data_IF_270067993292
#
_entry.id   IF_270067993292
#
_cell.length_a   1.000
_cell.length_b   1.000
_cell.length_c   1.000
_cell.angle_alpha   90.00
_cell.angle_beta   90.00
_cell.angle_gamma   90.00
#
_symmetry.space_group_name_H-M   'P 1'
#
loop_
_entity.id
_entity.type
_entity.pdbx_description
1 polymer ?
#
# COMPACT_ATOMS: atom_id res chain seq x y z
N UNK A 1 4.41 13.11 0.13
CA UNK A 1 3.44 12.66 0.77
C UNK A 1 4.02 12.00 2.13
N UNK A 2 2.80 11.82 2.43
CA UNK A 2 2.78 10.61 3.90
C UNK A 2 3.88 9.02 2.86
N UNK A 3 4.43 9.03 4.00
CA UNK A 3 5.54 7.39 4.03
C UNK A 3 4.56 6.50 3.60
N UNK A 4 3.40 6.21 4.59
CA UNK A 4 2.52 5.30 4.44
C UNK A 4 2.16 4.35 3.22
N UNK A 5 2.30 6.18 2.02
CA UNK A 5 1.24 5.77 1.05
C UNK A 5 2.87 5.85 -0.53
N UNK A 6 3.55 5.67 -0.28
CA UNK A 6 4.45 5.55 -1.05
C UNK A 6 4.99 4.67 -1.48
N UNK A 7 4.39 3.53 -2.38
CA UNK A 7 4.52 2.75 -2.99
C UNK A 7 5.25 3.30 -4.68
N UNK A 8 6.51 4.05 -4.73
CA UNK A 8 7.54 4.47 -5.40
C UNK A 8 7.13 4.72 -7.02
N UNK A 9 6.60 3.26 -7.15
CA UNK A 9 6.29 2.55 -8.21
C UNK A 9 5.07 2.88 -8.92
N UNK A 10 3.95 3.25 -8.03
CA UNK A 10 2.38 4.25 -8.65
C UNK A 10 2.58 5.34 -8.64
N UNK A 11 2.36 5.55 -9.63
CA UNK A 11 1.24 6.98 -9.25
C UNK A 11 -0.06 6.49 -8.51
N UNK A 12 -0.11 7.43 -7.08
CA UNK A 12 -1.26 7.39 -6.26
C UNK A 12 -2.00 8.33 -5.91
N UNK A 13 -1.07 9.61 -5.73
CA UNK A 13 -1.77 10.91 -5.83
C UNK A 13 -2.07 11.94 -7.21
N UNK A 14 -2.95 12.72 -7.07
CA UNK A 14 -3.18 13.71 -8.26
C UNK A 14 -2.04 14.62 -8.22
N UNK A 15 -1.90 14.74 -6.84
CA UNK A 15 -0.23 15.93 -7.14
C UNK A 15 0.46 15.64 -7.01
N UNK A 16 1.10 14.43 -7.52
CA UNK A 16 2.41 13.48 -8.13
C UNK A 16 2.40 14.04 -9.79
N UNK A 17 3.56 15.06 -10.19
CA UNK A 17 3.80 15.09 -11.27
C UNK A 17 3.67 13.97 -12.04
N UNK A 18 2.84 14.36 -13.44
CA UNK A 18 2.74 13.02 -14.06
C UNK A 18 3.97 12.75 -15.03
N UNK A 19 3.81 11.82 -15.63
CA UNK A 19 5.32 11.25 -16.15
C UNK A 19 4.95 9.78 -17.41
N UNK A 20 5.25 9.52 -18.35
CA UNK A 20 4.97 8.68 -19.62
C UNK A 20 4.54 7.14 -18.94
N UNK A 21 6.23 7.18 -17.51
CA UNK A 21 6.20 5.70 -17.41
C UNK A 21 4.83 5.26 -16.12
N UNK A 22 4.02 6.24 -16.11
CA UNK A 22 2.70 5.95 -14.97
C UNK A 22 1.67 5.16 -16.21
N UNK A 23 1.91 5.53 -17.80
CA UNK A 23 0.86 4.76 -18.49
C UNK A 23 0.91 2.90 -18.57
N UNK A 24 1.62 2.45 -17.45
CA UNK A 24 2.07 1.35 -16.90
C UNK A 24 1.79 0.98 -15.55
N UNK A 25 0.83 2.02 -15.03
CA UNK A 25 0.62 1.75 -13.29
C UNK A 25 -0.36 0.65 -13.27
N UNK A 26 -1.48 0.31 -14.48
CA UNK A 26 -2.26 -0.88 -13.74
C UNK A 26 -1.16 -2.38 -13.86
N UNK A 27 -0.72 -1.95 -14.84
CA UNK A 27 0.40 -3.67 -14.79
C UNK A 27 1.54 -3.42 -13.67
N UNK A 28 1.86 -2.47 -13.46
CA UNK A 28 2.35 -2.46 -12.06
C UNK A 28 1.75 -2.64 -10.88
N UNK A 29 0.92 -1.92 -10.76
CA UNK A 29 0.06 -2.82 -9.68
C UNK A 29 -0.40 -4.13 -9.90
N UNK A 30 -0.55 -4.61 -11.15
CA UNK A 30 -0.98 -6.15 -10.88
C UNK A 30 0.24 -7.10 -10.69
N UNK A 31 1.30 -6.36 -10.78
CA UNK A 31 3.10 -7.07 -10.64
C UNK A 31 3.06 -6.99 -8.89
N UNK A 32 2.97 -6.12 -8.66
CA UNK A 32 2.80 -5.70 -7.24
C UNK A 32 1.67 -6.23 -6.28
N UNK A 33 0.49 -6.25 -7.11
CA UNK A 33 -0.34 -7.69 -6.20
C UNK A 33 0.23 -8.88 -6.24
N UNK A 34 0.64 -9.48 -7.50
CA UNK A 34 0.61 -10.94 -7.76
C UNK A 34 1.99 -10.95 -6.58
N UNK A 35 2.97 -10.40 -6.43
CA UNK A 35 4.12 -10.63 -6.11
C UNK A 35 4.49 -9.39 -4.52
N UNK A 36 3.51 -9.15 -3.85
CA UNK A 36 3.46 -8.10 -2.94
C UNK A 36 4.19 -8.41 -1.75
N UNK A 37 4.75 -9.61 -1.48
CA UNK A 37 5.48 -10.25 -0.22
C UNK A 37 6.88 -9.32 -0.79
N UNK A 38 7.14 -9.23 -2.15
CA UNK A 38 8.14 -8.67 -2.45
C UNK A 38 8.63 -7.46 -2.45
N UNK A 39 7.36 -6.65 -2.94
CA UNK A 39 7.36 -5.47 -3.49
C UNK A 39 7.30 -4.57 -1.51
N UNK A 40 6.72 -5.01 -0.64
CA UNK A 40 6.91 -4.63 0.92
C UNK A 40 8.58 -4.81 1.05
N UNK A 41 8.55 -5.76 0.73
CA UNK A 41 10.61 -5.89 1.29
C UNK A 41 11.65 -4.54 0.18
N UNK A 42 10.47 -4.28 -0.63
CA UNK A 42 11.94 -3.54 -1.56
C UNK A 42 11.28 -1.92 -0.78
N UNK A 43 10.08 -1.89 -0.62
CA UNK A 43 9.72 -0.58 0.30
C UNK A 43 10.92 0.42 1.63
N UNK A 44 11.55 -1.09 2.49
CA UNK A 44 12.51 -1.09 3.05
C UNK A 44 13.93 -0.44 2.77
N UNK A 45 13.74 -0.61 0.91
CA UNK A 45 15.04 0.32 0.35
C UNK A 45 14.56 1.51 0.01
N UNK A 46 13.54 2.70 0.52
CA UNK A 46 13.43 3.78 0.40
C UNK A 46 13.29 3.90 -1.47
N UNK A 47 12.72 3.60 -2.05
CA UNK A 47 13.26 3.18 -3.59
C UNK A 47 12.98 4.59 -3.79
N UNK A 48 12.04 5.48 -3.39
CA UNK A 48 11.71 6.87 -3.91
C UNK A 48 13.13 7.37 -4.17
N UNK A 49 14.01 7.59 -2.92
CA UNK A 49 14.82 8.36 -2.32
C UNK A 49 16.27 8.08 -3.99
N UNK A 50 16.20 6.59 -3.75
CA UNK A 50 17.16 5.91 -4.48
C UNK A 50 16.83 6.55 -6.09
N UNK A 51 15.90 6.51 -5.88
CA UNK A 51 15.13 7.30 -8.27
C UNK A 51 15.28 8.98 -8.09
N UNK A 52 15.39 9.80 -6.55
CA UNK A 52 15.49 11.10 -6.67
C UNK A 52 17.02 11.29 -6.66
N UNK A 53 17.56 10.16 -6.37
CA UNK A 53 18.89 10.22 -6.67
C UNK A 53 19.79 11.02 -5.45
N UNK A 54 18.91 11.12 -3.87
CA UNK A 54 19.80 11.35 -2.88
C UNK A 54 19.86 9.91 -1.90
N UNK A 55 19.73 9.01 -2.20
CA UNK A 55 20.73 7.42 -1.79
C UNK A 55 21.47 6.80 -2.50
N UNK A 56 22.59 6.18 -2.80
CA UNK A 56 23.50 5.31 -3.52
C UNK A 56 22.49 3.90 -3.28
N UNK A 57 22.76 3.15 -4.30
CA UNK A 57 22.23 1.82 -3.83
C UNK A 57 23.70 0.88 -3.00
N UNK A 58 24.78 1.81 -3.00
CA UNK A 58 25.84 1.21 -2.48
C UNK A 58 25.56 1.19 -0.98
N UNK A 59 24.55 2.52 -0.37
CA UNK A 59 24.51 2.41 1.05
C UNK A 59 23.51 1.54 1.63
N UNK A 60 22.91 0.79 0.65
CA UNK A 60 21.38 0.30 1.35
C UNK A 60 22.16 -1.28 0.97
N UNK A 61 23.27 -1.80 0.51
CA UNK A 61 24.11 -2.88 0.38
C UNK A 61 23.33 -4.32 1.50
N UNK A 62 23.94 -3.81 2.81
CA UNK A 62 23.57 -4.18 3.58
C UNK A 62 22.06 -5.18 4.05
N UNK A 63 20.83 -3.57 3.49
CA UNK A 63 19.53 -4.50 3.67
C UNK A 63 19.06 -5.22 2.57
N UNK A 64 19.61 -4.64 1.18
CA UNK A 64 19.91 -5.96 0.47
C UNK A 64 20.39 -7.26 0.71
N UNK A 65 21.64 -7.41 0.83
CA UNK A 65 21.83 -8.74 1.40
C UNK A 65 21.05 -9.49 2.15
N UNK A 66 20.39 -8.78 3.29
CA UNK A 66 19.24 -9.08 4.54
C UNK A 66 17.79 -9.81 3.29
N UNK A 67 17.10 -9.02 2.30
CA UNK A 67 16.79 -9.12 1.94
C UNK A 67 16.59 -10.30 1.28
N UNK A 68 17.65 -10.49 0.19
CA UNK A 68 18.13 -11.33 -0.46
C UNK A 68 18.23 -12.45 0.28
N UNK A 69 19.57 -12.43 1.35
CA UNK A 69 18.97 -13.79 2.19
C UNK A 69 17.65 -14.48 2.41
N UNK A 70 16.65 -13.49 2.74
CA UNK A 70 15.12 -14.00 3.37
C UNK A 70 14.58 -14.36 2.07
N UNK A 71 14.48 -13.72 1.05
CA UNK A 71 14.24 -14.28 0.05
C UNK A 71 14.59 -15.53 -0.79
N UNK A 72 15.54 -15.81 -0.80
CA UNK A 72 16.28 -16.90 -1.27
C UNK A 72 16.34 -18.08 -0.21
N UNK A 73 16.19 -17.59 1.31
CA UNK A 73 16.13 -19.20 2.09
C UNK A 73 14.22 -19.27 2.04
N UNK A 74 13.51 -18.58 2.04
CA UNK A 74 12.05 -18.55 1.43
C UNK A 74 11.99 -19.25 0.20
N UNK A 75 12.54 -19.14 -1.11
CA UNK A 75 12.17 -19.48 -2.42
C UNK A 75 13.35 -20.96 -2.19
N UNK A 76 13.77 -20.87 -1.92
CA UNK A 76 14.41 -22.61 -1.61
C UNK A 76 13.55 -23.50 -0.90
N UNK A 77 13.16 -23.21 0.18
CA UNK A 77 12.43 -23.55 1.43
C UNK A 77 11.05 -24.22 0.53
N UNK A 78 10.20 -23.09 -0.06
CA UNK A 78 8.74 -23.24 -0.56
C UNK A 78 8.85 -24.02 -1.95
N UNK A 79 9.94 -24.01 -2.83
CA UNK A 79 10.28 -24.39 -4.17
C UNK A 79 10.76 -25.50 -4.39
N UNK A 80 11.48 -25.68 -3.07
CA UNK A 80 12.76 -26.70 -3.82
C UNK A 80 12.65 -28.01 -2.36
N UNK A 81 13.24 -27.39 -1.24
CA UNK A 81 13.30 -28.09 -0.35
C UNK A 81 11.51 -29.07 -0.16
N UNK A 82 10.80 -28.39 0.22
CA UNK A 82 9.39 -29.12 0.10
C UNK A 82 8.83 -29.85 -0.78
N UNK A 83 9.05 -29.66 -2.12
CA UNK A 83 8.84 -30.42 -3.01
C UNK A 83 10.05 -31.74 -3.30
N UNK A 84 10.96 -31.57 -2.90
CA UNK A 84 11.98 -32.46 -2.93
C UNK A 84 11.86 -33.44 -1.79
N UNK A 85 11.19 -32.68 -0.81
CA UNK A 85 10.76 -34.01 0.16
C UNK A 85 9.09 -34.95 0.20
N UNK A 86 8.49 -34.72 -0.56
CA UNK A 86 7.57 -34.94 -0.79
C UNK A 86 7.44 -35.89 -1.75
N UNK A 87 8.90 -36.02 -2.55
CA UNK A 87 8.94 -37.14 -3.78
C UNK A 87 8.30 -37.21 -4.81
N UNK A 88 7.45 -38.71 -5.20
CA UNK A 88 6.54 -38.41 -5.84
C UNK A 88 5.51 -37.34 -6.26
N UNK A 89 5.17 -36.75 -5.11
CA UNK A 89 4.14 -35.82 -4.61
C UNK A 89 4.59 -34.14 -4.99
N UNK A 90 6.07 -34.18 -5.00
CA UNK A 90 6.54 -32.70 -5.06
C UNK A 90 5.65 -31.72 -6.17
N UNK A 91 5.22 -32.17 -7.40
CA UNK A 91 4.67 -31.05 -8.16
C UNK A 91 3.27 -30.84 -7.07
N UNK A 92 2.85 -31.62 -6.96
CA UNK A 92 1.50 -31.11 -5.78
C UNK A 92 1.73 -29.96 -4.91
N UNK A 93 3.03 -30.58 -3.63
CA UNK A 93 3.63 -29.57 -3.46
C UNK A 93 3.82 -28.13 -3.59
N UNK A 94 4.38 -28.13 -4.90
CA UNK A 94 5.17 -27.13 -5.42
C UNK A 94 3.42 -26.10 -6.13
N UNK A 95 2.93 -26.93 -6.76
CA UNK A 95 1.66 -25.99 -7.25
C UNK A 95 1.12 -25.69 -5.95
N UNK A 96 0.78 -26.06 -4.74
CA UNK A 96 0.09 -26.00 -3.60
C UNK A 96 0.78 -24.82 -2.95
N UNK A 97 2.26 -24.51 -2.94
CA UNK A 97 3.05 -23.60 -2.15
C UNK A 97 2.85 -22.31 -3.08
N UNK A 98 2.68 -22.36 -4.61
CA UNK A 98 2.61 -21.11 -5.07
C UNK A 98 1.48 -20.35 -5.31
N UNK A 99 0.47 -21.48 -5.03
CA UNK A 99 -1.12 -21.05 -4.95
C UNK A 99 -1.29 -20.29 -3.56
N UNK A 100 -0.87 -21.18 -2.62
CA UNK A 100 -0.88 -20.39 -0.95
C UNK A 100 -0.44 -18.83 -1.26
N UNK A 101 1.13 -19.41 -1.71
CA UNK A 101 1.99 -17.71 -1.92
C UNK A 101 1.06 -16.55 -3.04
N UNK A 102 0.70 -17.05 -3.88
CA UNK A 102 -0.47 -16.04 -4.67
C UNK A 102 -1.21 -15.78 -4.08
N UNK A 103 -2.77 -16.38 -3.14
CA UNK A 103 -3.23 -15.96 -2.72
C UNK A 103 -3.29 -15.07 -1.33
N UNK A 104 -2.07 -15.54 -0.49
CA UNK A 104 -1.60 -14.61 0.53
C UNK A 104 -1.20 -13.09 -0.20
N UNK A 105 -0.22 -13.14 -1.43
CA UNK A 105 0.15 -11.74 -1.97
C UNK A 105 -1.06 -11.19 -2.58
N UNK A 106 -1.88 -11.69 -3.05
CA UNK A 106 -3.61 -11.19 -3.85
C UNK A 106 -4.23 -10.30 -2.16
N UNK A 107 -4.40 -11.34 -1.54
CA UNK A 107 -5.15 -10.91 0.32
C UNK A 107 -4.55 -9.46 0.56
N UNK A 108 -3.44 -9.87 0.75
CA UNK A 108 -2.50 -8.81 1.54
C UNK A 108 -2.88 -7.32 0.76
N UNK A 109 -2.42 -7.63 0.11
CA UNK A 109 -2.36 -6.60 -1.26
C UNK A 109 -3.60 -5.66 -1.02
N UNK A 110 -4.69 -6.79 -1.49
CA UNK A 110 -6.09 -5.60 -0.84
C UNK A 110 -6.40 -5.70 0.45
N UNK A 111 -6.39 -5.68 1.33
CA UNK A 111 -6.56 -5.88 2.64
C UNK A 111 -5.28 -4.65 3.45
N UNK A 112 -4.50 -4.05 2.47
CA UNK A 112 -3.31 -2.65 2.59
C UNK A 112 -3.78 -1.80 2.07
N UNK A 113 -3.85 -2.15 0.57
CA UNK A 113 -4.71 -0.89 -0.35
C UNK A 113 -6.11 -0.33 -0.19
N UNK A 114 -6.78 -1.20 0.11
CA UNK A 114 -8.30 -0.60 0.24
C UNK A 114 -8.03 0.00 1.87
N UNK A 115 -6.78 0.05 2.57
CA UNK A 115 -6.88 0.72 3.95
C UNK A 115 -6.54 2.09 3.71
N UNK A 116 -5.75 2.62 2.66
CA UNK A 116 -5.35 4.07 2.58
C UNK A 116 -5.23 4.55 1.13
N UNK A 117 -5.93 3.96 -0.11
CA UNK A 117 -5.48 4.24 -0.99
C UNK A 117 -7.25 4.58 -1.63
N UNK A 118 -8.82 3.86 -1.04
CA UNK A 118 -9.50 3.77 -1.49
C UNK A 118 -10.37 5.67 -1.38
N UNK A 119 -11.42 5.57 -2.18
CA UNK A 119 -12.24 6.38 -2.52
C UNK A 119 -12.51 7.41 -0.85
N UNK A 120 -12.11 8.48 -0.55
CA UNK A 120 -12.77 9.47 0.79
C UNK A 120 -11.32 8.92 1.52
N UNK A 121 -10.79 8.31 1.13
CA UNK A 121 -9.23 8.51 2.07
C UNK A 121 -8.44 9.66 1.67
N UNK A 122 -7.89 10.47 2.42
CA UNK A 122 -7.30 12.17 2.15
C UNK A 122 -5.95 11.65 1.97
N UNK A 123 -4.98 12.44 1.42
CA UNK A 123 -3.56 12.27 1.03
C UNK A 123 -3.24 13.82 1.34
N UNK A 124 -1.81 13.75 2.85
CA UNK A 124 -1.52 14.53 2.70
C UNK A 124 -0.34 15.20 2.44
N UNK A 125 0.31 16.06 2.12
CA UNK A 125 2.10 16.41 1.59
C UNK A 125 2.46 17.07 3.13
N UNK A 126 3.83 17.01 2.77
CA UNK A 126 4.98 16.46 3.96
C UNK A 126 5.09 18.19 4.91
N UNK A 127 4.36 19.28 3.65
CA UNK A 127 4.29 20.56 4.11
C UNK A 127 2.90 20.62 4.57
N UNK A 128 2.17 20.01 4.71
CA UNK A 128 0.67 20.20 5.52
C UNK A 128 0.85 19.65 6.84
N UNK A 129 1.96 18.62 6.89
CA UNK A 129 1.78 18.23 8.23
C UNK A 129 3.43 17.96 9.27
N UNK A 130 3.73 19.75 8.62
CA UNK A 130 4.78 19.90 9.58
C UNK A 130 4.99 20.52 10.46
N UNK A 131 3.73 21.00 10.71
CA UNK A 131 3.46 21.36 12.02
C UNK A 131 2.14 21.40 12.88
N UNK A 132 1.79 20.09 12.28
CA UNK A 132 0.80 19.30 12.99
C UNK A 132 0.78 19.17 14.42
N UNK A 133 -0.57 19.60 15.55
CA UNK A 133 -0.41 19.29 16.86
C UNK A 133 -1.30 17.98 16.95
N UNK A 134 -0.91 16.99 17.81
CA UNK A 134 -1.38 16.36 18.35
C UNK A 134 -2.60 15.80 18.13
N UNK A 135 -3.81 16.70 17.84
CA UNK A 135 -4.83 16.79 17.08
C UNK A 135 -5.24 16.72 15.77
N UNK A 136 -4.17 17.11 15.01
CA UNK A 136 -4.43 17.47 13.45
C UNK A 136 -3.58 15.92 13.44
N UNK A 137 -2.79 15.32 14.00
CA UNK A 137 -2.11 14.09 13.50
C UNK A 137 -3.54 13.00 13.62
N UNK A 138 -4.36 12.88 14.81
CA UNK A 138 -5.33 12.03 14.59
C UNK A 138 -6.41 12.33 14.03
N UNK A 139 -6.90 13.61 13.37
CA UNK A 139 -7.61 14.06 12.26
C UNK A 139 -6.77 13.29 10.95
N UNK A 140 -5.94 13.10 10.82
CA UNK A 140 -4.98 12.70 9.71
C UNK A 140 -5.39 11.44 9.45
N UNK A 141 -4.43 10.53 10.73
CA UNK A 141 -5.14 9.34 10.61
C UNK A 141 -6.31 8.93 10.44
N UNK A 142 -7.53 9.44 10.79
CA UNK A 142 -8.81 9.20 10.61
C UNK A 142 -9.02 9.46 9.14
N UNK A 143 -8.78 10.73 8.59
CA UNK A 143 -8.49 11.11 7.11
C UNK A 143 -8.13 10.22 6.36
N UNK A 144 -7.40 9.94 6.42
CA UNK A 144 -5.62 9.77 5.60
C UNK A 144 -6.41 7.68 5.80
N UNK A 145 -6.80 6.99 6.35
CA UNK A 145 -7.09 5.66 6.05
C UNK A 145 -8.92 5.10 6.05
N UNK A 146 -9.14 3.90 5.65
CA UNK A 146 -10.63 3.37 5.32
C UNK A 146 -10.61 2.26 6.15
N UNK A 147 -11.80 1.94 6.51
CA UNK A 147 -12.24 0.34 7.15
C UNK A 147 -12.86 -0.60 6.09
N UNK A 148 -12.75 -1.65 6.23
CA UNK A 148 -13.32 -2.57 6.01
C UNK A 148 -14.28 -3.20 6.39
N UNK A 149 -15.74 -3.43 6.23
CA UNK A 149 -16.76 -3.80 7.05
C UNK A 149 -16.91 -5.64 6.54
N UNK A 150 -17.10 -6.04 7.76
CA UNK A 150 -17.74 -7.62 7.40
C UNK A 150 -17.67 -8.42 9.10
N UNK A 151 -18.02 -9.76 8.92
CA UNK A 151 -18.04 -10.51 9.94
C UNK A 151 -16.54 -10.49 10.86
N UNK A 152 -17.02 -11.11 12.05
CA UNK A 152 -16.28 -11.25 12.71
C UNK A 152 -14.64 -12.67 11.77
N UNK A 153 -15.18 -13.43 11.45
CA UNK A 153 -14.32 -14.08 10.69
C UNK A 153 -13.76 -13.50 9.33
N UNK A 154 -14.24 -12.52 8.67
CA UNK A 154 -13.73 -11.75 8.08
C UNK A 154 -12.24 -11.12 8.61
N UNK A 155 -12.30 -10.16 9.55
CA UNK A 155 -11.90 -9.47 10.85
C UNK A 155 -10.40 -10.32 11.18
N UNK A 156 -10.94 -11.54 11.58
CA UNK A 156 -9.69 -12.63 11.67
C UNK A 156 -9.01 -12.85 11.10
N UNK A 157 -9.39 -13.10 9.64
CA UNK A 157 -8.55 -13.65 8.38
C UNK A 157 -7.78 -12.15 7.98
N UNK A 158 -8.41 -11.07 8.10
CA UNK A 158 -7.71 -9.96 7.63
C UNK A 158 -6.69 -9.71 9.25
N UNK A 159 -6.22 -10.28 9.84
CA UNK A 159 -5.50 -9.74 11.09
C UNK A 159 -6.07 -8.61 12.26
N UNK A 160 -7.36 -8.26 11.81
CA UNK A 160 -7.50 -7.28 12.58
C UNK A 160 -7.29 -5.68 11.48
N UNK A 161 -6.43 -6.13 10.70
CA UNK A 161 -6.42 -4.88 9.50
C UNK A 161 -7.51 -4.44 8.54
N UNK A 162 -8.62 -5.08 8.82
CA UNK A 162 -9.74 -4.37 8.46
C UNK A 162 -9.89 -3.05 9.15
N UNK A 163 -9.81 -2.89 10.37
CA UNK A 163 -9.84 -1.28 11.19
C UNK A 163 -8.54 -0.69 11.00
N UNK A 164 -8.55 -0.01 10.05
CA UNK A 164 -7.25 0.54 9.59
C UNK A 164 -7.54 2.09 10.59
N UNK A 165 -8.17 2.38 10.59
CA UNK A 165 -8.43 3.91 11.12
C UNK A 165 -8.04 3.56 12.53
N UNK A 166 -8.30 2.76 13.25
CA UNK A 166 -8.17 2.39 14.81
C UNK A 166 -6.56 1.84 15.27
N UNK A 167 -6.17 1.01 13.93
CA UNK A 167 -4.87 0.81 13.63
C UNK A 167 -3.95 1.95 13.85
N UNK A 168 -3.88 2.83 12.87
CA UNK A 168 -3.44 4.25 12.97
C UNK A 168 -3.85 5.12 13.73
N UNK A 169 -4.50 5.23 14.56
CA UNK A 169 -4.88 6.10 15.93
C UNK A 169 -4.15 5.74 17.01
N UNK A 170 -3.87 4.05 17.47
CA UNK A 170 -3.39 3.21 18.45
C UNK A 170 -2.72 2.13 17.76
N UNK A 171 -1.62 2.19 17.41
CA UNK A 171 -0.88 1.28 16.74
C UNK A 171 -0.31 0.08 17.64
N UNK A 172 0.10 0.77 18.72
CA UNK A 172 0.41 -0.24 20.02
C UNK A 172 -0.09 -0.73 21.09
N UNK A 173 -1.77 -0.33 20.32
CA UNK A 173 -3.20 -1.81 21.10
C UNK A 173 -3.15 -3.05 20.07
N UNK A 174 -2.95 -4.12 21.11
CA UNK A 174 -3.13 -5.12 20.63
C UNK A 174 -4.49 -5.75 19.43
N UNK A 175 -4.60 -5.78 17.99
CA UNK A 175 -5.52 -6.01 16.79
C UNK A 175 -6.70 -6.35 17.16
N UNK A 176 -6.67 -7.69 18.01
CA UNK A 176 -7.95 -7.79 18.41
C UNK A 176 -9.09 -6.92 19.34
N UNK A 177 -8.45 -5.86 19.80
CA UNK A 177 -9.51 -5.01 20.03
C UNK A 177 -10.09 -3.69 19.47
N UNK A 178 -9.50 -3.26 18.41
CA UNK A 178 -9.92 -2.45 17.42
C UNK A 178 -11.35 -2.76 17.07
N UNK A 179 -11.97 -3.96 17.01
CA UNK A 179 -13.09 -4.21 16.75
C UNK A 179 -14.20 -3.71 18.40
N UNK A 180 -13.25 -3.34 19.23
CA UNK A 180 -13.89 -2.91 20.56
C UNK A 180 -14.31 -1.64 20.82
N UNK A 181 -12.99 -0.84 19.80
CA UNK A 181 -13.08 0.96 19.88
C UNK A 181 -13.98 1.26 18.85
N UNK A 182 -13.87 0.64 17.74
CA UNK A 182 -14.48 1.37 16.64
C UNK A 182 -15.73 2.00 16.62
N UNK A 183 -16.61 1.35 17.64
CA UNK A 183 -18.00 2.16 17.37
C UNK A 183 -17.65 3.56 18.35
N UNK A 184 -16.83 3.52 19.20
CA UNK A 184 -16.54 4.75 19.99
C UNK A 184 -16.24 5.70 18.92
N UNK A 185 -14.72 5.54 18.52
CA UNK A 185 -14.21 6.07 17.03
C UNK A 185 -15.31 6.80 16.77
N UNK A 186 -16.09 5.62 15.59
CA UNK A 186 -17.27 6.69 14.98
C UNK A 186 -18.04 7.05 15.59
N UNK A 187 -18.62 7.30 16.80
CA UNK A 187 -19.27 8.26 17.20
C UNK A 187 -18.58 9.46 17.65
N UNK A 188 -17.56 9.52 18.10
CA UNK A 188 -16.58 10.82 17.97
C UNK A 188 -16.33 11.21 16.73
N UNK A 189 -16.34 10.73 15.53
CA UNK A 189 -16.53 11.39 14.32
C UNK A 189 -18.09 11.73 14.20
N UNK A 190 -18.28 11.05 14.04
CA UNK A 190 -20.27 11.54 14.41
C UNK A 190 -20.17 12.56 14.69
N UNK A 191 -19.86 13.03 15.90
CA UNK A 191 -20.47 14.13 17.08
C UNK A 191 -19.18 15.52 16.12
N UNK A 192 -18.48 15.14 15.82
CA UNK A 192 -17.51 16.27 15.02
C UNK A 192 -17.52 16.58 13.94
N UNK A 193 -18.48 15.47 12.73
CA UNK A 193 -18.88 15.65 11.61
C UNK A 193 -17.25 15.20 10.95
N UNK A 194 -16.95 14.48 11.44
CA UNK A 194 -15.45 13.83 10.54
C UNK A 194 -16.05 12.77 10.07
N UNK A 195 -16.11 12.95 8.66
CA UNK A 195 -16.05 11.36 8.12
C UNK A 195 -15.19 10.34 8.05
N UNK A 196 -16.17 9.13 8.96
CA UNK A 196 -15.49 7.55 9.00
C UNK A 196 -15.46 6.75 7.81
N UNK A 197 -14.29 7.01 7.04
CA UNK A 197 -14.22 5.91 5.85
C UNK A 197 -14.32 4.50 5.90
N UNK A 198 -15.61 4.00 5.82
CA UNK A 198 -15.47 2.53 5.63
C UNK A 198 -16.34 2.24 4.85
N UNK A 199 -15.86 0.87 4.24
CA UNK A 199 -17.15 0.01 3.40
C UNK A 199 -16.66 -1.09 3.26
N UNK A 200 -17.13 -2.30 2.46
CA UNK A 200 -17.33 -3.68 1.57
C UNK A 200 -16.30 -3.86 1.04
N UNK A 201 -14.87 -4.76 1.31
CA UNK A 201 -13.95 -5.06 0.79
C UNK A 201 -13.99 -4.64 -0.62
N UNK A 202 -14.80 -5.43 -1.33
CA UNK A 202 -14.90 -5.35 -3.55
C UNK A 202 -15.21 -3.99 -3.45
N UNK A 203 -15.82 -3.39 -3.10
CA UNK A 203 -16.15 -1.84 -3.63
C UNK A 203 -15.17 -1.11 -3.29
N UNK A 204 -14.50 -1.26 -1.87
CA UNK A 204 -13.58 -0.56 -1.78
C UNK A 204 -12.03 -0.66 -2.89
N UNK A 205 -11.96 -2.40 -2.83
CA UNK A 205 -10.99 -2.57 -3.85
C UNK A 205 -10.91 -1.77 -5.35
N UNK A 206 -12.60 -1.79 -5.89
CA UNK A 206 -12.84 -1.06 -7.26
C UNK A 206 -12.58 0.31 -7.06
N UNK A 207 -12.43 1.11 -5.68
CA UNK A 207 -12.57 2.22 -6.29
C UNK A 207 -10.85 2.29 -6.16
N UNK A 208 -9.94 1.70 -5.68
CA UNK A 208 -8.34 1.40 -5.27
C UNK A 208 -8.17 1.20 -7.16
N UNK A 209 -8.78 0.69 -7.84
CA UNK A 209 -8.46 -0.02 -8.96
C UNK A 209 -8.96 1.11 -10.21
N UNK A 210 -9.87 1.73 -9.55
CA UNK A 210 -10.68 2.99 -10.81
C UNK A 210 -9.41 4.15 -10.14
N UNK A 211 -8.90 4.19 -9.31
CA UNK A 211 -8.01 5.04 -9.29
C UNK A 211 -6.34 5.16 -9.96
N UNK A 212 -6.10 3.95 -9.75
CA UNK A 212 -4.84 3.58 -10.44
C UNK A 212 -4.97 3.55 -12.20
N UNK A 213 -6.12 3.18 -12.63
CA UNK A 213 -6.17 3.61 -14.03
C UNK A 213 -6.52 4.80 -14.67
N UNK A 214 -7.51 5.57 -13.35
CA UNK A 214 -7.30 7.26 -13.80
C UNK A 214 -6.13 7.67 -13.66
N UNK A 215 -5.17 7.49 -12.66
CA UNK A 215 -3.85 8.37 -12.71
C UNK A 215 -3.03 7.94 -13.68
N UNK A 216 -3.26 7.18 -13.96
CA UNK A 216 -2.12 6.48 -14.90
C UNK A 216 -2.03 7.45 -16.29
N UNK A 217 -2.94 8.31 -16.91
CA UNK A 217 -2.74 9.20 -17.60
C UNK A 217 -3.00 10.09 -17.41
N UNK A 218 -2.53 11.35 -17.95
CA UNK A 218 -2.02 12.89 -17.79
C UNK A 218 -3.46 13.46 -17.55
N UNK A 219 -2.80 14.56 -16.61
CA UNK A 219 -4.40 15.11 -15.99
C UNK A 219 -4.76 16.18 -17.45
N UNK A 220 -5.89 15.99 -17.61
CA UNK A 220 -6.53 16.82 -18.40
C UNK A 220 -5.84 18.99 -18.45
N UNK A 221 -5.05 19.52 -19.05
CA UNK A 221 -4.11 20.02 -19.35
C UNK A 221 -2.93 19.59 -19.37
N UNK A 222 -2.03 18.72 -18.88
CA UNK A 222 -1.06 18.52 -18.81
C UNK A 222 -0.07 18.65 -20.39
N UNK A 223 -0.61 19.08 -21.36
CA UNK A 223 0.34 19.44 -22.79
C UNK A 223 0.34 20.65 -22.14
N UNK A 224 0.12 21.56 -21.67
CA UNK A 224 0.70 23.52 -21.33
C UNK A 224 1.84 23.45 -21.10
N UNK A 225 2.23 22.35 -19.43
CA UNK A 225 3.18 22.46 -18.73
C UNK A 225 4.23 21.59 -19.02
N UNK A 226 4.01 20.78 -20.24
CA UNK A 226 5.45 20.05 -20.43
C UNK A 226 5.34 20.92 -21.77
N UNK A 227 4.91 21.96 -22.26
CA UNK A 227 5.15 22.90 -23.26
C UNK A 227 6.10 24.37 -22.67
N UNK A 228 5.63 24.69 -21.64
CA UNK A 228 6.23 25.82 -20.85
C UNK A 228 7.31 25.59 -20.15
N UNK A 229 7.52 24.05 -20.00
CA UNK A 229 9.10 23.68 -19.22
C UNK A 229 9.99 23.54 -20.32
N UNK A 230 10.00 22.80 -21.38
CA UNK A 230 10.57 23.04 -22.65
C UNK A 230 10.76 24.47 -22.78
N UNK A 231 10.65 25.60 -23.29
CA UNK A 231 10.45 26.54 -23.77
C UNK A 231 11.72 27.48 -22.22
N UNK A 232 11.17 26.94 -21.18
CA UNK A 232 12.17 27.20 -19.99
C UNK A 232 13.15 27.25 -20.11
N UNK A 233 13.39 25.75 -20.33
CA UNK A 233 14.59 25.02 -20.25
C UNK A 233 15.74 25.26 -21.80
N UNK A 234 14.62 26.00 -22.64
CA UNK A 234 15.60 26.38 -23.63
C UNK A 234 15.69 27.87 -23.84
N UNK A 235 15.62 28.58 -22.89
CA UNK A 235 15.67 29.96 -22.43
C UNK A 235 16.89 30.19 -21.13
#
# INVERSE_FOLDING_TARGET
MDRDIGYGILRMSEGQRWHPYYLGNPVYAFLLMVLFQYGVALHELETERIRAGEISLADKRETLEGIWRKTRRQLLKDYVAFPLLAGPFAPLVFAGNMSANLIRNVWSYMIIFCGHFPDGAQEFSIEETRDESRGMWYLRQILGSANLTGGRLFHLLSGNLSHQIEHHLFPDMPARRYAEIAPEIREICARYGIPYNSGPLLRQFGTVVRKIVKLAFPPKGAQQDVVDDEERAAA
#
